data_IF_779364457210
#
_entry.id   IF_779364457210
#
_cell.length_a   1.000
_cell.length_b   1.000
_cell.length_c   1.000
_cell.angle_alpha   90.00
_cell.angle_beta   90.00
_cell.angle_gamma   90.00
#
_symmetry.space_group_name_H-M   'P 1'
#
loop_
_entity.id
_entity.type
_entity.pdbx_description
1 polymer ?
#
# COMPACT_ATOMS: atom_id res chain seq x y z
N UNK A 1 20.62 -19.16 -13.22
CA UNK A 1 21.16 -20.55 -12.15
C UNK A 1 21.82 -20.14 -10.76
N UNK A 2 21.76 -20.55 -10.19
CA UNK A 2 22.02 -20.29 -8.53
C UNK A 2 22.54 -21.47 -7.47
N UNK A 3 23.21 -21.45 -6.83
CA UNK A 3 23.14 -22.45 -5.58
C UNK A 3 21.99 -22.09 -4.50
N UNK A 4 21.48 -22.72 -4.50
CA UNK A 4 20.26 -22.98 -3.37
C UNK A 4 20.11 -23.76 -2.47
N UNK A 5 19.55 -23.33 -1.08
CA UNK A 5 19.07 -24.20 0.02
C UNK A 5 17.64 -24.21 0.62
N UNK A 6 17.26 -25.48 0.15
CA UNK A 6 16.06 -25.74 0.59
C UNK A 6 15.68 -26.12 1.95
N UNK A 7 15.26 -25.42 2.90
CA UNK A 7 14.46 -25.31 4.48
C UNK A 7 13.09 -26.19 3.93
N UNK A 8 12.72 -27.60 4.13
CA UNK A 8 11.33 -27.58 4.45
C UNK A 8 10.99 -27.32 5.65
N UNK A 9 9.30 -26.50 5.96
CA UNK A 9 8.78 -26.26 7.20
C UNK A 9 9.23 -25.30 7.94
N UNK A 10 10.12 -24.49 7.22
CA UNK A 10 10.64 -23.31 7.93
C UNK A 10 9.67 -22.69 8.57
N UNK A 11 8.62 -22.27 7.90
CA UNK A 11 7.16 -21.46 8.58
C UNK A 11 6.55 -22.19 9.62
N UNK A 12 6.97 -23.58 10.06
CA UNK A 12 6.78 -24.32 10.94
C UNK A 12 6.81 -23.15 12.30
N UNK A 13 5.61 -23.30 13.15
CA UNK A 13 6.25 -22.34 14.96
C UNK A 13 7.20 -23.26 15.65
N UNK A 14 7.46 -24.17 15.63
CA UNK A 14 7.93 -25.24 16.27
C UNK A 14 9.96 -25.33 15.74
N UNK A 15 10.19 -24.86 14.59
CA UNK A 15 11.55 -25.05 13.73
C UNK A 15 12.00 -23.98 13.39
N UNK A 16 11.65 -23.03 13.90
CA UNK A 16 12.01 -21.83 12.76
C UNK A 16 13.64 -21.82 13.10
N UNK A 17 14.52 -21.25 11.99
CA UNK A 17 15.78 -21.31 12.47
C UNK A 17 15.79 -19.73 12.84
N UNK A 18 17.21 -19.48 14.58
CA UNK A 18 17.25 -18.00 14.66
C UNK A 18 18.09 -17.29 13.63
N UNK A 19 19.30 -18.25 12.89
CA UNK A 19 19.91 -17.48 11.79
C UNK A 19 20.90 -18.27 11.36
N UNK A 20 21.21 -18.13 10.05
CA UNK A 20 22.00 -18.25 8.91
C UNK A 20 23.60 -17.93 9.18
N UNK A 21 24.28 -18.77 9.42
CA UNK A 21 25.74 -18.21 9.76
C UNK A 21 26.69 -18.85 8.62
N UNK A 22 27.22 -17.78 8.04
CA UNK A 22 28.39 -18.07 7.09
C UNK A 22 29.71 -17.48 7.68
N UNK A 23 31.02 -17.48 6.55
CA UNK A 23 31.89 -17.59 7.48
C UNK A 23 32.65 -16.03 7.19
N UNK A 24 32.01 -14.90 6.71
CA UNK A 24 32.16 -13.52 6.76
C UNK A 24 30.68 -12.69 7.00
N UNK A 25 29.24 -13.98 7.35
CA UNK A 25 28.10 -13.09 7.85
C UNK A 25 27.30 -13.45 8.83
N UNK A 26 26.14 -12.99 9.29
CA UNK A 26 25.38 -13.29 10.40
C UNK A 26 24.13 -12.67 9.68
N UNK A 27 23.10 -13.91 9.28
CA UNK A 27 21.51 -13.50 9.44
C UNK A 27 21.04 -13.90 9.96
N UNK A 28 19.86 -12.99 10.86
CA UNK A 28 19.28 -12.87 11.57
C UNK A 28 17.84 -13.84 10.70
N UNK A 29 16.67 -14.10 11.72
CA UNK A 29 15.37 -14.06 11.84
C UNK A 29 14.79 -12.92 11.63
N UNK A 30 15.44 -11.81 12.72
CA UNK A 30 14.96 -10.58 12.72
C UNK A 30 15.72 -9.48 11.28
N UNK A 31 16.76 -9.75 10.59
CA UNK A 31 17.11 -9.58 9.22
C UNK A 31 16.55 -9.96 8.04
N UNK A 32 15.63 -11.02 8.05
CA UNK A 32 14.38 -11.01 7.20
C UNK A 32 13.50 -10.25 7.38
N UNK A 33 12.98 -9.71 8.45
CA UNK A 33 12.24 -8.62 8.66
C UNK A 33 12.82 -7.25 7.92
N UNK A 34 14.15 -7.42 8.11
CA UNK A 34 13.95 -5.80 6.96
C UNK A 34 14.29 -6.42 5.53
N UNK A 35 13.77 -7.17 5.15
CA UNK A 35 13.73 -7.74 3.87
C UNK A 35 12.21 -7.13 3.67
N UNK A 36 12.39 -6.20 2.37
CA UNK A 36 10.57 -5.29 1.65
C UNK A 36 10.02 -6.97 1.72
N UNK A 37 9.09 -6.96 1.86
CA UNK A 37 8.05 -8.39 1.25
C UNK A 37 6.62 -7.87 0.49
N UNK A 38 6.08 -8.42 -0.44
CA UNK A 38 4.69 -8.31 -1.43
C UNK A 38 4.19 -8.90 -0.82
N UNK A 39 2.82 -8.20 -0.38
CA UNK A 39 1.95 -8.74 0.43
C UNK A 39 0.62 -8.73 -0.63
N UNK A 40 -0.28 -9.42 -0.47
CA UNK A 40 -0.77 -9.67 -1.11
C UNK A 40 -2.56 -10.41 -0.48
N UNK A 41 -3.48 -9.75 -0.45
CA UNK A 41 -4.85 -9.80 0.04
C UNK A 41 -5.39 -10.43 -0.98
N UNK A 42 -6.65 -11.17 -0.69
CA UNK A 42 -7.74 -11.81 -1.79
C UNK A 42 -8.93 -10.78 -1.37
N UNK A 43 -9.66 -11.93 -2.83
CA UNK A 43 -11.02 -10.78 -3.06
C UNK A 43 -12.02 -10.58 -1.80
N UNK A 44 -11.76 -10.58 -0.46
CA UNK A 44 -12.35 -10.93 0.81
C UNK A 44 -11.81 -9.67 1.63
N UNK A 45 -12.13 -9.29 2.97
CA UNK A 45 -11.84 -8.83 3.98
C UNK A 45 -10.55 -9.44 4.47
N UNK A 46 -9.19 -9.00 4.36
CA UNK A 46 -7.74 -8.57 4.64
C UNK A 46 -7.41 -8.09 5.80
N UNK A 47 -6.80 -8.54 6.57
CA UNK A 47 -5.25 -7.90 7.07
C UNK A 47 -3.97 -8.46 6.77
N UNK A 48 -3.31 -7.06 6.53
CA UNK A 48 -2.08 -7.18 5.55
C UNK A 48 -0.98 -6.43 6.72
N UNK A 49 -0.24 -6.94 6.99
CA UNK A 49 0.88 -6.93 7.96
C UNK A 49 2.15 -7.23 7.28
N UNK A 50 2.62 -5.63 6.89
CA UNK A 50 4.43 -5.85 6.75
C UNK A 50 5.12 -6.12 8.36
N UNK A 51 6.36 -5.60 7.71
CA UNK A 51 7.29 -5.70 8.63
C UNK A 51 8.24 -4.43 8.85
N UNK A 52 10.12 -4.55 9.24
CA UNK A 52 10.75 -3.56 9.15
C UNK A 52 11.70 -2.78 7.66
N UNK A 53 10.81 -3.43 6.76
CA UNK A 53 11.37 -3.43 5.34
C UNK A 53 10.52 -2.79 4.72
N UNK A 54 10.89 -1.91 3.44
CA UNK A 54 10.00 -1.25 2.80
C UNK A 54 9.38 -2.37 1.70
N UNK A 55 8.26 -2.60 2.42
CA UNK A 55 6.98 -3.59 2.05
C UNK A 55 6.09 -2.59 0.98
N UNK A 56 5.82 -3.41 -0.05
CA UNK A 56 4.80 -3.61 -1.13
C UNK A 56 3.25 -4.03 -0.39
N UNK A 57 2.37 -4.04 -0.45
CA UNK A 57 1.06 -4.10 0.17
C UNK A 57 0.12 -3.86 -1.16
N UNK A 58 -1.14 -4.96 -1.22
CA UNK A 58 -2.34 -5.06 -2.65
C UNK A 58 -3.08 -5.56 -1.83
N UNK A 59 -4.22 -4.94 -1.72
CA UNK A 59 -4.90 -5.33 -0.91
C UNK A 59 -6.24 -6.14 -1.89
N UNK A 60 -6.42 -5.59 -3.43
CA UNK A 60 -6.99 -6.41 -4.00
C UNK A 60 -8.36 -6.05 -3.69
N UNK A 61 -9.70 -7.25 -3.80
CA UNK A 61 -11.41 -6.76 -3.44
C UNK A 61 -11.50 -6.82 -1.90
N UNK A 62 -12.18 -6.30 -1.71
CA UNK A 62 -12.97 -6.01 0.27
C UNK A 62 -12.06 -5.12 0.37
N UNK A 63 -13.01 -4.37 1.74
CA UNK A 63 -12.28 -3.60 2.54
C UNK A 63 -11.14 -3.47 3.36
N UNK A 64 -10.19 -3.81 3.49
CA UNK A 64 -8.69 -4.28 3.96
C UNK A 64 -8.51 -3.57 5.23
N UNK A 65 -7.64 -3.74 6.29
CA UNK A 65 -6.71 -3.48 7.11
C UNK A 65 -5.36 -3.22 6.63
N UNK A 66 -4.48 -2.33 6.28
CA UNK A 66 -3.15 -2.21 6.01
C UNK A 66 -2.18 -1.84 7.16
N UNK A 67 -1.09 -2.42 7.15
CA UNK A 67 -0.16 -1.74 8.63
C UNK A 67 1.26 -2.50 7.72
N UNK A 68 1.37 -1.08 7.54
CA UNK A 68 2.93 -1.60 6.78
C UNK A 68 3.82 -1.57 7.39
N UNK A 69 4.27 -1.14 8.62
CA UNK A 69 5.25 -1.47 9.68
C UNK A 69 6.10 -0.49 9.47
N UNK A 70 7.52 -0.20 10.11
CA UNK A 70 8.42 0.28 9.54
C UNK A 70 8.77 0.29 8.36
N UNK A 71 9.19 1.81 8.11
CA UNK A 71 10.42 2.00 6.91
C UNK A 71 9.54 2.30 5.87
N UNK A 72 9.43 3.08 4.68
CA UNK A 72 8.85 3.56 3.54
C UNK A 72 8.21 2.67 2.59
N UNK A 73 7.02 2.33 3.27
CA UNK A 73 5.78 1.34 2.61
C UNK A 73 5.27 1.96 1.10
N UNK A 74 4.76 0.58 0.47
CA UNK A 74 3.57 1.17 -0.63
C UNK A 74 2.64 0.09 -0.64
N UNK A 75 1.13 0.92 -0.81
CA UNK A 75 0.33 0.18 -0.91
C UNK A 75 -0.21 1.01 -2.43
N UNK A 76 -0.55 -0.19 -3.43
CA UNK A 76 -1.04 -0.38 -4.45
C UNK A 76 -1.82 -0.75 -5.11
N UNK A 77 -2.94 0.35 -5.73
CA UNK A 77 -4.35 0.09 -5.97
C UNK A 77 -4.19 0.13 -7.75
N UNK A 78 -4.83 -1.43 -8.02
CA UNK A 78 -4.73 -1.87 -9.59
C UNK A 78 -6.44 -2.08 -10.29
N UNK A 79 -6.58 -1.96 -11.13
CA UNK A 79 -7.50 -2.84 -11.87
C UNK A 79 -7.74 -4.14 -11.79
N UNK A 80 -8.50 -4.84 -11.66
CA UNK A 80 -8.34 -6.36 -10.67
C UNK A 80 -9.55 -6.85 -12.11
N UNK A 81 -9.04 -8.23 -12.32
CA UNK A 81 -9.49 -8.60 -13.59
C UNK A 81 -11.22 -8.69 -13.61
N UNK A 82 -11.31 -8.24 -14.90
CA UNK A 82 -12.92 -8.14 -14.82
C UNK A 82 -13.85 -6.93 -14.69
N UNK A 83 -13.09 -5.93 -13.96
CA UNK A 83 -13.44 -5.05 -13.33
C UNK A 83 -13.06 -3.53 -13.73
N UNK A 84 -12.79 -3.56 -15.06
CA UNK A 84 -12.14 -2.78 -16.18
C UNK A 84 -13.32 -1.33 -16.59
N UNK A 85 -14.37 -1.60 -16.37
CA UNK A 85 -15.29 -0.34 -16.56
C UNK A 85 -15.92 -0.28 -14.97
N UNK A 86 -15.13 -0.79 -13.67
CA UNK A 86 -16.04 -0.44 -12.22
C UNK A 86 -15.46 0.45 -12.25
N UNK A 87 -16.39 1.56 -11.40
CA UNK A 87 -15.70 2.88 -10.53
C UNK A 87 -14.33 2.82 -9.83
N UNK A 88 -14.67 1.58 -8.82
CA UNK A 88 -13.19 1.13 -7.78
C UNK A 88 -12.37 -0.05 -8.56
N UNK A 89 -12.99 0.14 -9.80
CA UNK A 89 -12.02 -1.01 -10.59
C UNK A 89 -11.62 -2.42 -9.70
N UNK A 90 -12.66 -2.94 -9.21
CA UNK A 90 -13.01 -3.81 -8.22
C UNK A 90 -12.31 -3.84 -6.67
N UNK A 91 -11.86 -2.42 -6.17
CA UNK A 91 -10.78 -2.65 -5.58
C UNK A 91 -11.96 -1.93 -4.25
N UNK A 92 -12.06 -2.91 -2.78
CA UNK A 92 -12.89 -1.77 -1.40
C UNK A 92 -12.20 -0.80 -1.10
N UNK A 93 -12.38 -0.26 0.02
CA UNK A 93 -12.39 1.13 0.44
C UNK A 93 -11.75 0.13 1.90
N UNK A 94 -10.37 0.59 1.61
CA UNK A 94 -8.85 -0.17 2.36
C UNK A 94 -8.94 0.88 3.80
N UNK A 95 -8.12 0.22 5.06
CA UNK A 95 -7.66 1.45 5.79
C UNK A 95 -6.29 1.54 6.42
N UNK A 96 -5.23 2.21 5.72
CA UNK A 96 -3.95 2.06 6.40
C UNK A 96 -4.11 2.89 7.47
N UNK A 97 -3.44 1.98 8.49
CA UNK A 97 -3.75 2.28 9.94
C UNK A 97 -2.50 2.85 10.37
N UNK A 98 -1.30 2.90 10.05
CA UNK A 98 0.36 3.52 10.19
C UNK A 98 0.83 4.16 9.31
N UNK A 99 0.19 4.53 8.28
CA UNK A 99 0.58 5.54 7.08
C UNK A 99 1.20 6.36 7.58
N UNK A 100 2.98 6.90 7.23
CA UNK A 100 3.60 8.11 7.89
C UNK A 100 4.35 8.49 6.40
N UNK A 101 3.87 9.97 6.39
CA UNK A 101 5.18 10.38 5.54
C UNK A 101 6.68 10.83 5.82
N UNK A 102 6.65 10.85 7.02
CA UNK A 102 8.64 11.09 7.58
C UNK A 102 8.88 9.43 7.31
N UNK A 103 8.18 8.38 7.14
CA UNK A 103 8.68 7.06 6.87
C UNK A 103 9.18 6.99 5.58
N UNK A 104 8.29 8.05 4.71
CA UNK A 104 8.51 7.49 2.93
C UNK A 104 7.02 7.01 2.23
N UNK A 105 6.35 6.75 2.97
CA UNK A 105 4.95 5.91 2.44
C UNK A 105 4.66 6.72 1.44
N UNK A 106 4.20 5.63 0.61
CA UNK A 106 3.68 5.74 -0.80
C UNK A 106 1.73 5.14 -1.30
N UNK A 107 1.43 5.74 -1.97
CA UNK A 107 0.04 5.85 -2.63
C UNK A 107 0.05 5.44 -3.82
N UNK A 108 0.30 4.18 -4.64
CA UNK A 108 0.12 3.86 -5.64
C UNK A 108 -1.13 3.75 -6.34
N UNK A 109 -1.90 4.97 -7.29
CA UNK A 109 -2.53 4.90 -8.19
C UNK A 109 -2.61 4.99 -9.38
N UNK A 110 -0.97 5.12 -9.85
CA UNK A 110 -0.89 5.14 -10.95
C UNK A 110 -1.28 3.79 -12.23
N UNK A 111 -1.86 2.57 -11.46
CA UNK A 111 -2.57 1.83 -12.84
C UNK A 111 -4.14 2.05 -12.57
N UNK A 112 -5.00 3.04 -11.97
CA UNK A 112 -6.28 3.58 -11.39
C UNK A 112 -6.58 4.40 -12.71
N UNK A 113 -5.46 5.41 -12.92
CA UNK A 113 -5.30 6.61 -13.65
C UNK A 113 -5.74 6.43 -15.17
N UNK A 114 -6.80 7.17 -15.31
CA UNK A 114 -6.73 7.41 -17.27
C UNK A 114 -6.54 8.76 -17.73
N UNK A 115 -6.19 9.22 -18.73
CA UNK A 115 -5.63 10.02 -19.51
C UNK A 115 -4.54 10.99 -18.62
N UNK A 116 -4.05 12.27 -19.12
CA UNK A 116 -2.97 12.76 -19.11
C UNK A 116 -2.66 13.15 -17.25
N UNK A 117 -1.99 12.41 -16.44
CA UNK A 117 -2.34 12.73 -14.53
C UNK A 117 -0.87 13.14 -14.81
N UNK A 118 -0.61 14.80 -14.26
CA UNK A 118 0.39 14.68 -13.72
C UNK A 118 0.39 15.61 -12.01
N UNK A 119 1.37 15.74 -11.41
CA UNK A 119 0.55 16.10 -9.93
C UNK A 119 0.18 17.24 -9.67
N UNK A 120 0.67 18.19 -10.56
CA UNK A 120 0.02 19.76 -10.78
C UNK A 120 -1.72 19.42 -10.77
N UNK A 121 -2.33 18.40 -11.40
CA UNK A 121 -3.58 18.17 -12.00
C UNK A 121 -4.33 16.89 -10.85
N UNK A 122 -3.22 16.67 -9.46
CA UNK A 122 -4.11 15.22 -8.70
C UNK A 122 -4.97 15.73 -8.16
N UNK A 123 -5.81 16.97 -7.89
CA UNK A 123 -6.40 17.38 -7.28
C UNK A 123 -8.01 17.10 -8.32
N UNK A 124 -7.51 16.78 -9.03
CA UNK A 124 -9.07 16.50 -10.85
C UNK A 124 -8.85 14.97 -10.22
N UNK A 125 -8.12 14.10 -9.65
CA UNK A 125 -8.37 12.78 -9.65
C UNK A 125 -8.71 12.18 -8.14
N UNK A 126 -8.10 13.03 -7.05
CA UNK A 126 -7.71 12.63 -5.65
C UNK A 126 -8.77 13.79 -4.69
N UNK A 127 -9.79 13.54 -4.04
CA UNK A 127 -10.70 13.99 -3.36
C UNK A 127 -9.94 14.01 -1.87
N UNK A 128 -9.91 14.66 -0.96
CA UNK A 128 -9.63 14.48 -0.02
C UNK A 128 -10.50 15.16 1.33
N UNK A 129 -10.57 14.27 2.38
CA UNK A 129 -11.66 14.67 3.26
C UNK A 129 -10.79 14.23 4.79
N UNK A 130 -11.18 15.06 5.47
CA UNK A 130 -10.60 14.95 6.87
C UNK A 130 -11.61 15.11 7.95
N UNK A 131 -11.89 14.09 9.15
CA UNK A 131 -12.44 13.90 10.15
C UNK A 131 -12.00 13.64 11.40
N UNK A 132 -11.94 14.62 12.03
CA UNK A 132 -10.68 14.03 13.39
C UNK A 132 -9.37 13.63 13.19
N UNK A 133 -8.49 12.35 13.20
CA UNK A 133 -7.33 12.19 12.72
C UNK A 133 -7.28 11.37 11.64
N UNK A 134 -8.84 10.79 11.10
CA UNK A 134 -9.23 10.11 9.65
C UNK A 134 -9.04 10.95 8.52
N UNK A 135 -8.44 10.63 7.36
CA UNK A 135 -8.32 11.07 6.35
C UNK A 135 -9.07 10.01 5.35
N UNK A 136 -10.11 10.38 4.74
CA UNK A 136 -10.62 9.52 3.70
C UNK A 136 -9.88 10.20 2.10
N UNK A 137 -9.47 9.56 1.54
CA UNK A 137 -9.36 9.65 0.46
C UNK A 137 -9.80 8.95 -0.74
N UNK A 138 -10.57 9.90 -1.82
CA UNK A 138 -11.63 9.11 -2.98
C UNK A 138 -10.90 9.44 -4.51
N UNK A 139 -11.31 8.39 -5.29
CA UNK A 139 -10.42 8.65 -6.28
C UNK A 139 -11.16 8.98 -7.80
N UNK A 140 -11.37 9.82 -8.43
CA UNK A 140 -11.71 9.44 -9.84
C UNK A 140 -10.94 9.90 -10.84
N UNK A 141 -11.48 7.99 -11.58
CA UNK A 141 -10.36 7.16 -12.44
C UNK A 141 -10.01 8.43 -13.52
N UNK A 142 -10.82 9.00 -13.99
CA UNK A 142 -10.70 10.19 -16.04
C UNK A 142 -11.15 11.21 -15.09
N UNK A 143 -11.25 11.87 -13.83
CA UNK A 143 -10.90 12.98 -13.36
C UNK A 143 -11.63 14.08 -13.12
N UNK A 144 -11.71 14.79 -14.52
CA UNK A 144 -13.12 15.74 -14.76
C UNK A 144 -13.25 15.38 -15.51
N UNK A 145 -13.54 13.53 -16.02
CA UNK A 145 -14.14 13.44 -17.14
C UNK A 145 -15.62 13.16 -16.40
N UNK A 146 -16.50 12.39 -17.32
CA UNK A 146 -17.46 12.05 -16.50
C UNK A 146 -17.90 10.24 -16.73
N UNK A 147 -16.72 9.44 -17.47
CA UNK A 147 -17.05 8.18 -17.65
C UNK A 147 -16.62 7.13 -16.25
N UNK A 148 -16.47 8.12 -15.11
CA UNK A 148 -15.84 7.49 -14.23
C UNK A 148 -16.29 8.86 -12.85
N UNK A 149 -16.73 8.28 -11.36
CA UNK A 149 -17.29 9.35 -10.81
C UNK A 149 -16.12 9.18 -9.51
N UNK A 150 -15.98 10.28 -8.55
CA UNK A 150 -14.70 9.67 -7.55
C UNK A 150 -15.68 9.19 -6.46
N UNK A 151 -15.27 7.89 -6.16
CA UNK A 151 -15.43 6.81 -5.18
C UNK A 151 -14.11 6.52 -3.78
N UNK A 152 -14.70 6.26 -2.55
CA UNK A 152 -14.01 6.19 -1.64
C UNK A 152 -12.86 5.16 -1.97
N UNK A 153 -11.83 4.84 -1.81
CA UNK A 153 -10.63 3.68 -1.42
C UNK A 153 -9.87 3.69 -0.86
N UNK A 154 -9.63 4.81 -0.03
CA UNK A 154 -8.43 4.93 1.45
C UNK A 154 -8.95 5.53 2.46
N UNK A 155 -8.53 5.04 3.43
CA UNK A 155 -8.56 5.99 4.67
C UNK A 155 -7.56 5.75 5.56
N UNK A 156 -6.98 6.91 5.66
CA UNK A 156 -5.35 6.83 6.14
C UNK A 156 -5.76 7.39 7.76
N UNK A 157 -5.30 6.50 9.30
CA UNK A 157 -6.09 6.59 10.14
C UNK A 157 -4.76 7.42 11.01
N UNK A 158 -5.19 7.88 12.39
CA UNK A 158 -3.93 8.35 13.28
C UNK A 158 -3.41 9.20 12.68
N UNK A 159 -3.57 10.42 11.41
CA UNK A 159 -3.14 11.34 10.82
C UNK A 159 -3.17 12.77 11.45
N UNK A 160 -2.74 13.20 12.43
CA UNK A 160 -2.99 14.89 12.85
C UNK A 160 -2.35 15.77 12.47
N UNK A 161 -1.01 15.41 11.49
CA UNK A 161 -0.23 16.47 10.91
C UNK A 161 -0.82 16.48 9.49
N UNK A 162 -1.23 15.59 9.01
CA UNK A 162 -1.56 16.18 7.20
C UNK A 162 -3.06 16.67 7.42
N UNK A 163 -3.09 17.66 6.80
CA UNK A 163 -4.27 18.74 7.36
C UNK A 163 -4.89 18.91 5.44
N UNK A 164 -4.01 18.62 4.43
CA UNK A 164 -5.20 19.16 3.25
C UNK A 164 -4.05 18.13 2.59
N UNK A 165 -4.36 17.61 0.87
CA UNK A 165 -4.50 16.74 -0.44
C UNK A 165 -3.00 17.45 -0.30
N UNK A 166 -2.76 18.55 -0.42
CA UNK A 166 -1.23 19.38 -0.73
C UNK A 166 0.13 19.22 0.01
N UNK A 167 -1.01 18.79 1.43
CA UNK A 167 0.57 18.29 2.40
C UNK A 167 0.85 16.16 1.64
N UNK A 168 0.01 15.85 1.45
CA UNK A 168 0.55 14.81 0.57
C UNK A 168 1.34 14.67 -0.36
N UNK A 169 0.58 15.64 -1.31
CA UNK A 169 1.24 15.99 -2.60
C UNK A 169 3.13 16.43 -2.82
N UNK A 170 3.33 17.41 -1.86
CA UNK A 170 4.55 17.62 -1.23
C UNK A 170 5.28 17.53 -0.88
N UNK A 171 5.01 16.13 0.08
CA UNK A 171 5.32 14.97 0.80
C UNK A 171 5.69 13.77 -0.41
N UNK A 172 5.65 13.86 -1.64
CA UNK A 172 5.46 13.37 -2.71
C UNK A 172 4.85 12.07 -2.71
N UNK A 173 3.55 11.68 -1.36
CA UNK A 173 3.19 10.64 -1.10
C UNK A 173 2.90 9.48 -2.09
N UNK A 174 2.18 10.29 -3.80
CA UNK A 174 1.56 9.41 -4.42
C UNK A 174 2.47 8.86 -5.72
N UNK A 175 1.87 7.74 -5.64
CA UNK A 175 2.58 7.58 -7.30
C UNK A 175 1.54 7.03 -8.37
N UNK A 176 1.38 7.46 -9.07
CA UNK A 176 0.89 8.23 -10.31
C UNK A 176 1.77 8.18 -11.79
#
# INVERSE_FOLDING_TARGET
EGDSITIKDFFKTNSAIEKFAFSDQLITSKDFLKVGLEIVGGNGVDLLQGNEGNDILIGNGGNDTLNGGASSDTVIFKILQGFESDITAGNGVDTWIDFNLNQGDKIDVSNLLIGEVDKLKLNQFISYEKNGTSITLSLDRDGNGTDYQSSKLLVLNNQSSINSLDDLIKADAFVI
#
